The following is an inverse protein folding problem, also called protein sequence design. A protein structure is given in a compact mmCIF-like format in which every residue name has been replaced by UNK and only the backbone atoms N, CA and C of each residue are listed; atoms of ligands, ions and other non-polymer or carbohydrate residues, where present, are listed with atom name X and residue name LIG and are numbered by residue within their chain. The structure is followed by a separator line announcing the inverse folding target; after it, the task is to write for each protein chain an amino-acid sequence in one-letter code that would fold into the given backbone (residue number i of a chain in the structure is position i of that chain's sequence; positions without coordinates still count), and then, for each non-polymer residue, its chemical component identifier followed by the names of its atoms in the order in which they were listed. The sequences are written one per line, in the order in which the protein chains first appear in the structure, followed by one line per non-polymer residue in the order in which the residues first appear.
data_IF_441228441768
#
_entry.id   IF_441228441768
#
_cell.length_a   1.000
_cell.length_b   1.000
_cell.length_c   1.000
_cell.angle_alpha   90.00
_cell.angle_beta   90.00
_cell.angle_gamma   90.00
#
_symmetry.space_group_name_H-M   'P 1'
#
loop_
_entity.id
_entity.type
_entity.pdbx_description
1 polymer ?
#
# COMPACT_ATOMS: atom_id res chain seq x y z
N UNK A 1 -10.03 -10.68 22.46
CA UNK A 1 -8.34 -10.25 21.37
C UNK A 1 -9.06 -10.63 19.95
N UNK A 2 -7.95 -8.96 19.32
CA UNK A 2 -8.73 -8.82 17.72
C UNK A 2 -7.69 -9.14 16.83
N UNK A 3 -7.61 -10.07 16.33
CA UNK A 3 -6.54 -10.47 14.86
C UNK A 3 -7.03 -9.80 13.27
N UNK A 4 -6.25 -9.43 12.94
CA UNK A 4 -6.22 -8.52 11.48
C UNK A 4 -6.29 -9.92 10.38
N UNK A 5 -6.67 -9.83 9.15
CA UNK A 5 -6.54 -10.79 7.87
C UNK A 5 -6.12 -11.78 7.93
N UNK A 6 -4.44 -12.35 7.86
CA UNK A 6 -3.87 -13.73 7.99
C UNK A 6 -3.41 -14.12 9.26
N UNK A 7 -3.57 -13.72 10.84
CA UNK A 7 -3.29 -13.92 11.64
C UNK A 7 -3.61 -15.23 12.58
N UNK A 8 -3.35 -16.21 11.76
CA UNK A 8 -3.53 -17.87 12.59
C UNK A 8 -2.56 -18.31 13.22
N UNK A 9 -2.45 -18.03 14.28
CA UNK A 9 -1.14 -18.91 15.18
C UNK A 9 -1.79 -19.59 16.00
N UNK A 10 -1.33 -20.98 15.76
CA UNK A 10 -2.05 -21.80 16.54
C UNK A 10 -1.92 -21.95 18.22
N UNK A 11 -0.74 -21.81 19.02
CA UNK A 11 -0.23 -21.51 20.17
C UNK A 11 -1.38 -20.44 20.87
N UNK A 12 -0.96 -19.56 20.04
CA UNK A 12 -2.43 -18.50 20.61
C UNK A 12 -3.78 -18.55 20.79
N UNK A 13 -4.07 -18.98 19.69
CA UNK A 13 -5.57 -19.18 19.47
C UNK A 13 -5.93 -20.08 20.03
N UNK A 14 -4.99 -21.04 20.28
CA UNK A 14 -5.06 -22.46 21.48
C UNK A 14 -5.34 -21.85 22.79
N UNK A 15 -4.45 -21.14 23.30
CA UNK A 15 -4.56 -20.79 24.35
C UNK A 15 -5.83 -19.38 24.89
N UNK A 16 -5.81 -18.42 23.71
CA UNK A 16 -7.16 -17.82 23.90
C UNK A 16 -8.16 -18.45 24.44
N UNK A 17 -8.35 -19.89 23.63
CA UNK A 17 -9.20 -20.61 23.06
C UNK A 17 -9.83 -20.96 24.88
N UNK A 18 -8.92 -21.85 25.13
CA UNK A 18 -8.56 -22.59 26.85
C UNK A 18 -8.89 -22.01 28.13
N UNK A 19 -8.92 -20.32 27.58
CA UNK A 19 -9.21 -19.51 28.94
C UNK A 19 -10.79 -18.59 28.38
N UNK A 20 -11.51 -19.62 27.40
CA UNK A 20 -12.80 -18.59 27.20
C UNK A 20 -12.86 -17.41 26.77
N UNK A 21 -11.77 -16.85 26.58
CA UNK A 21 -11.45 -15.60 25.71
C UNK A 21 -12.14 -15.39 24.30
N UNK A 22 -12.69 -14.23 24.08
CA UNK A 22 -13.66 -14.45 22.61
C UNK A 22 -12.52 -13.78 21.63
N UNK A 23 -12.40 -14.33 20.28
CA UNK A 23 -11.74 -13.44 19.63
C UNK A 23 -12.37 -13.28 18.15
N UNK A 24 -11.73 -12.12 17.58
CA UNK A 24 -12.56 -11.54 16.58
C UNK A 24 -11.31 -11.52 15.16
N UNK A 25 -11.64 -11.98 14.11
CA UNK A 25 -10.79 -11.72 13.01
C UNK A 25 -11.51 -10.62 11.66
N UNK A 26 -10.48 -9.83 11.70
CA UNK A 26 -11.39 -8.59 10.81
C UNK A 26 -10.29 -8.67 9.40
N UNK A 27 -11.31 -8.50 8.56
CA UNK A 27 -10.51 -8.13 6.94
C UNK A 27 -10.07 -9.28 6.38
N UNK A 28 -10.14 -10.63 7.32
CA UNK A 28 -10.35 -11.77 6.40
C UNK A 28 -10.15 -12.04 5.19
N UNK A 29 -9.61 -12.40 4.13
CA UNK A 29 -9.42 -12.81 2.82
C UNK A 29 -9.22 -14.16 2.45
N UNK A 30 -9.87 -14.90 2.37
CA UNK A 30 -9.60 -16.53 1.85
C UNK A 30 -9.49 -16.67 0.22
N UNK A 31 -8.58 -17.75 -0.12
CA UNK A 31 -8.04 -18.04 -1.28
C UNK A 31 -7.88 -19.57 -1.25
N UNK A 32 -8.83 -20.00 -2.15
CA UNK A 32 -8.94 -21.62 -2.71
C UNK A 32 -7.63 -22.53 -2.33
N UNK A 33 -6.61 -21.92 -2.86
CA UNK A 33 -5.88 -22.62 -2.27
C UNK A 33 -4.51 -22.63 -1.35
N UNK A 34 -5.49 -22.12 -0.40
CA UNK A 34 -4.79 -22.06 0.97
C UNK A 34 -5.20 -23.29 2.14
N UNK A 35 -4.15 -23.63 3.11
CA UNK A 35 -4.19 -25.10 3.50
C UNK A 35 -5.73 -25.09 4.38
N UNK A 36 -6.60 -24.07 4.62
CA UNK A 36 -8.04 -24.20 4.94
C UNK A 36 -9.13 -25.34 4.25
N UNK A 37 -8.96 -25.24 2.58
CA UNK A 37 -9.92 -25.53 1.96
C UNK A 37 -8.97 -27.03 1.20
N UNK A 38 -7.93 -27.78 1.65
CA UNK A 38 -7.57 -28.81 1.16
C UNK A 38 -7.87 -29.73 2.10
N UNK A 39 -7.22 -31.07 1.46
CA UNK A 39 -7.43 -32.14 2.19
C UNK A 39 -6.80 -31.96 3.41
N UNK A 40 -5.88 -32.00 3.67
CA UNK A 40 -4.97 -32.12 4.66
C UNK A 40 -4.89 -30.90 5.73
N UNK A 41 -5.95 -29.83 5.38
CA UNK A 41 -6.30 -28.70 6.02
C UNK A 41 -6.92 -28.91 7.59
N UNK A 42 -6.99 -29.97 7.81
CA UNK A 42 -7.70 -30.03 9.31
C UNK A 42 -6.96 -29.32 10.42
N UNK A 43 -6.07 -29.48 10.53
CA UNK A 43 -5.00 -28.78 11.94
C UNK A 43 -5.57 -27.21 11.70
N UNK A 44 -5.91 -26.25 10.40
CA UNK A 44 -5.72 -25.00 9.61
C UNK A 44 -7.26 -24.47 10.28
N UNK A 45 -8.44 -25.92 9.81
CA UNK A 45 -10.16 -25.79 10.32
C UNK A 45 -9.75 -25.59 11.66
N UNK A 46 -9.45 -26.05 11.95
CA UNK A 46 -9.34 -26.11 14.14
C UNK A 46 -9.18 -24.65 14.24
N UNK A 47 -8.37 -23.92 13.70
CA UNK A 47 -8.03 -22.65 13.96
C UNK A 47 -9.13 -21.78 13.27
N UNK A 48 -10.05 -21.77 12.24
CA UNK A 48 -11.05 -21.22 11.95
C UNK A 48 -11.93 -21.26 13.04
N UNK A 49 -12.44 -22.85 13.81
CA UNK A 49 -13.25 -22.58 14.75
C UNK A 49 -13.02 -21.84 16.39
N UNK A 50 -11.72 -21.37 16.49
CA UNK A 50 -11.47 -21.16 17.63
C UNK A 50 -12.41 -19.56 17.59
N UNK A 51 -12.32 -18.80 16.25
CA UNK A 51 -12.91 -17.72 16.30
C UNK A 51 -14.08 -17.67 16.72
N UNK A 52 -14.65 -16.88 17.53
CA UNK A 52 -16.13 -16.09 17.95
C UNK A 52 -16.96 -15.66 16.56
N UNK A 53 -16.32 -14.33 15.97
CA UNK A 53 -16.73 -14.18 14.49
C UNK A 53 -15.30 -13.67 13.93
N UNK A 54 -16.29 -13.87 12.56
CA UNK A 54 -14.42 -13.77 11.02
C UNK A 54 -15.51 -12.76 9.97
N UNK A 55 -14.89 -11.82 10.30
CA UNK A 55 -15.08 -10.37 9.05
C UNK A 55 -14.58 -10.20 8.06
N UNK A 56 -14.98 -10.86 6.84
CA UNK A 56 -14.34 -11.17 5.54
C UNK A 56 -14.64 -9.95 5.04
N UNK A 57 -13.78 -9.77 3.68
CA UNK A 57 -13.56 -8.67 2.88
C UNK A 57 -14.39 -9.04 1.97
N UNK A 58 -15.03 -10.10 1.45
CA UNK A 58 -15.67 -10.39 0.02
C UNK A 58 -16.45 -11.64 -0.26
N UNK A 59 -17.80 -11.65 -0.73
CA UNK A 59 -18.00 -12.72 -0.85
C UNK A 59 -17.73 -13.70 -0.78
N UNK A 60 -16.21 -14.07 -1.83
CA UNK A 60 -15.77 -15.37 -2.31
C UNK A 60 -15.16 -16.02 -1.28
N UNK A 61 -14.50 -15.40 -0.09
CA UNK A 61 -14.34 -15.27 1.38
C UNK A 61 -15.04 -16.08 2.26
N UNK A 62 -16.50 -15.44 2.26
CA UNK A 62 -17.81 -15.79 2.89
C UNK A 62 -18.54 -17.40 2.68
N UNK A 63 -18.32 -17.22 1.13
CA UNK A 63 -18.54 -18.48 0.55
C UNK A 63 -17.16 -19.58 0.97
N UNK A 64 -16.08 -19.32 0.82
CA UNK A 64 -14.94 -20.07 1.03
C UNK A 64 -14.98 -20.70 2.45
N UNK A 65 -14.95 -19.70 3.41
CA UNK A 65 -15.60 -19.91 4.85
C UNK A 65 -16.49 -20.81 5.52
N UNK A 66 -17.74 -20.87 4.73
CA UNK A 66 -18.76 -21.66 4.86
C UNK A 66 -18.13 -23.25 4.41
N UNK A 67 -17.91 -23.07 3.19
CA UNK A 67 -17.24 -24.67 2.88
C UNK A 67 -16.43 -25.64 3.55
N UNK A 68 -15.38 -24.39 4.39
CA UNK A 68 -14.22 -24.94 5.42
C UNK A 68 -15.03 -25.64 6.65
N UNK A 69 -16.69 -25.32 6.74
CA UNK A 69 -17.75 -25.87 7.73
C UNK A 69 -17.37 -25.04 9.06
N UNK A 70 -16.74 -23.60 8.98
CA UNK A 70 -16.92 -22.87 9.97
C UNK A 70 -18.64 -22.77 10.25
N UNK A 71 -18.81 -22.78 11.63
CA UNK A 71 -19.73 -22.81 12.62
C UNK A 71 -19.71 -21.29 13.46
N UNK A 72 -18.88 -20.34 13.42
CA UNK A 72 -19.43 -19.14 14.15
C UNK A 72 -20.01 -17.99 13.11
N UNK A 73 -20.13 -17.09 13.78
CA UNK A 73 -20.16 -15.88 13.04
C UNK A 73 -19.52 -15.09 12.39
N UNK A 74 -20.20 -15.54 10.55
CA UNK A 74 -19.16 -15.03 9.31
C UNK A 74 -19.98 -13.92 9.12
N UNK A 75 -19.59 -12.36 8.50
CA UNK A 75 -19.78 -11.71 7.79
C UNK A 75 -19.13 -10.75 6.70
N UNK A 76 -20.03 -10.07 6.17
CA UNK A 76 -18.84 -9.23 4.97
C UNK A 76 -18.45 -7.98 5.52
N UNK A 77 -17.16 -7.52 5.62
CA UNK A 77 -17.26 -6.08 6.32
C UNK A 77 -16.09 -5.29 5.55
N UNK A 78 -15.47 -5.55 4.08
CA UNK A 78 -14.60 -5.42 3.55
C UNK A 78 -13.34 -5.24 3.91
N UNK A 79 -12.51 -4.45 3.51
CA UNK A 79 -11.20 -4.18 3.83
C UNK A 79 -10.84 -3.03 4.35
N UNK A 80 -10.15 -3.02 5.88
CA UNK A 80 -10.34 -1.61 6.80
C UNK A 80 -9.17 -0.79 5.73
N UNK A 81 -8.16 -1.24 5.09
CA UNK A 81 -7.17 -0.43 4.79
C UNK A 81 -8.20 0.67 4.09
N UNK A 82 -9.33 0.59 2.91
CA UNK A 82 -9.84 1.76 2.93
C UNK A 82 -10.18 3.11 4.00
N UNK A 83 -10.72 2.72 4.93
CA UNK A 83 -11.20 3.16 5.84
C UNK A 83 -10.25 4.13 6.52
N UNK A 84 -8.70 3.61 6.56
CA UNK A 84 -7.59 4.30 6.95
C UNK A 84 -7.17 5.00 6.39
N UNK A 85 -6.76 5.41 4.53
CA UNK A 85 -6.70 5.60 3.57
C UNK A 85 -7.58 7.20 3.58
N UNK A 86 -8.61 6.67 3.77
CA UNK A 86 -9.74 7.92 3.33
C UNK A 86 -9.77 8.96 5.06
N UNK A 87 -9.51 8.25 6.12
CA UNK A 87 -9.31 9.20 7.45
C UNK A 87 -8.09 9.85 7.08
N UNK A 88 -7.02 9.12 6.72
CA UNK A 88 -5.68 10.15 6.83
C UNK A 88 -5.83 11.44 5.65
N UNK A 89 -6.45 11.02 4.44
CA UNK A 89 -7.05 11.93 3.56
C UNK A 89 -7.61 12.77 3.98
N UNK A 90 -8.59 12.81 5.33
CA UNK A 90 -9.22 14.06 5.62
C UNK A 90 -8.82 14.82 6.61
N UNK A 91 -7.72 14.15 7.14
CA UNK A 91 -6.36 14.83 8.02
C UNK A 91 -5.36 15.72 8.04
N UNK A 92 -5.99 15.99 5.59
CA UNK A 92 -4.13 17.00 5.13
C UNK A 92 -4.09 17.97 6.18
N UNK A 93 -2.71 17.93 5.98
CA UNK A 93 -1.77 19.14 6.57
C UNK A 93 -1.01 19.97 5.18
N UNK A 94 -1.18 20.66 4.57
CA UNK A 94 -0.18 21.71 3.92
C UNK A 94 1.19 21.81 4.02
N UNK A 95 2.09 21.37 3.37
CA UNK A 95 3.08 21.36 3.24
C UNK A 95 3.90 22.59 2.38
N UNK A 96 4.24 23.37 2.54
CA UNK A 96 4.89 24.76 2.61
C UNK A 96 5.64 24.23 1.78
N UNK A 97 6.74 23.19 1.57
CA UNK A 97 7.97 22.97 0.57
C UNK A 97 7.59 23.03 -0.62
N UNK A 98 6.68 21.39 -0.33
CA UNK A 98 6.06 20.85 -1.54
C UNK A 98 5.27 22.44 -2.33
N UNK A 99 4.27 22.54 -1.80
CA UNK A 99 3.54 23.61 -2.54
C UNK A 99 4.54 24.79 -3.58
N UNK A 100 5.43 25.26 -2.72
CA UNK A 100 6.42 26.38 -2.94
C UNK A 100 7.67 25.73 -4.43
N UNK A 101 7.66 24.36 -4.34
CA UNK A 101 8.03 23.75 -4.81
C UNK A 101 7.55 23.08 -6.56
N UNK A 102 6.45 22.52 -6.27
CA UNK A 102 5.80 22.70 -7.24
C UNK A 102 4.70 23.82 -7.93
N UNK A 103 4.67 24.86 -7.56
CA UNK A 103 4.09 26.25 -8.00
C UNK A 103 2.26 25.96 -8.55
N UNK A 104 2.20 26.40 -9.84
CA UNK A 104 1.47 26.25 -10.54
C UNK A 104 1.56 24.88 -11.82
N UNK A 105 2.75 24.13 -11.41
CA UNK A 105 2.97 23.17 -12.83
C UNK A 105 1.95 21.52 -12.75
N UNK A 106 1.86 21.02 -13.40
CA UNK A 106 1.55 19.69 -13.75
C UNK A 106 2.27 18.67 -12.95
N UNK A 107 2.02 18.26 -12.06
CA UNK A 107 2.64 17.77 -10.56
C UNK A 107 2.36 15.47 -10.95
N UNK A 108 3.25 14.90 -11.50
CA UNK A 108 3.13 13.65 -11.33
C UNK A 108 4.05 13.39 -10.19
N UNK A 109 2.91 12.48 -8.73
CA UNK A 109 3.78 12.21 -7.84
C UNK A 109 4.02 10.23 -7.55
N UNK A 110 5.44 10.02 -7.63
CA UNK A 110 5.80 8.53 -7.93
C UNK A 110 5.99 8.45 -6.59
N UNK A 111 5.56 7.25 -5.73
CA UNK A 111 5.88 6.73 -4.99
C UNK A 111 5.93 5.35 -4.23
N UNK A 112 7.01 5.18 -3.56
CA UNK A 112 7.10 3.35 -3.28
C UNK A 112 8.29 3.02 -4.31
N UNK A 113 8.86 4.02 -5.23
CA UNK A 113 9.55 3.85 -6.25
C UNK A 113 10.94 3.04 -6.06
N UNK A 114 11.24 2.13 -6.83
CA UNK A 114 12.37 0.93 -7.29
C UNK A 114 13.07 1.58 -8.10
N UNK A 115 14.36 1.06 -7.94
CA UNK A 115 15.67 1.29 -8.80
C UNK A 115 14.79 1.32 -10.67
N UNK A 116 14.10 0.18 -10.83
CA UNK A 116 13.43 -0.46 -12.39
C UNK A 116 12.65 1.11 -12.51
N UNK A 117 11.84 1.45 -11.30
CA UNK A 117 11.32 3.25 -11.68
C UNK A 117 11.41 3.84 -11.93
N UNK A 118 12.82 4.18 -11.33
CA UNK A 118 13.81 5.42 -11.21
C UNK A 118 14.06 5.32 -12.93
N UNK A 119 14.48 4.15 -13.49
CA UNK A 119 14.91 4.30 -14.76
C UNK A 119 14.07 4.92 -15.78
N UNK A 120 12.72 4.21 -15.48
CA UNK A 120 11.64 4.37 -16.35
C UNK A 120 11.21 5.90 -15.99
N UNK A 121 11.16 6.71 -14.80
CA UNK A 121 10.61 7.66 -14.97
C UNK A 121 11.74 8.57 -15.08
N UNK A 122 12.83 8.21 -15.40
CA UNK A 122 14.02 9.46 -16.06
C UNK A 122 13.92 9.70 -16.94
N UNK A 123 13.20 8.37 -17.98
CA UNK A 123 13.15 8.83 -19.37
C UNK A 123 11.45 9.94 -19.99
N UNK A 124 10.68 9.62 -18.69
CA UNK A 124 9.36 10.46 -18.71
C UNK A 124 9.99 11.62 -18.25
N UNK A 125 10.99 11.79 -17.09
CA UNK A 125 11.24 13.32 -17.32
C UNK A 125 12.39 13.77 -17.97
N UNK A 126 12.70 13.24 -18.95
CA UNK A 126 13.35 14.30 -20.16
C UNK A 126 12.16 13.94 -21.37
N UNK A 127 11.15 13.10 -21.45
CA UNK A 127 9.70 13.48 -22.81
C UNK A 127 9.53 14.42 -22.19
N UNK A 128 8.96 14.55 -20.84
CA UNK A 128 8.04 15.98 -20.60
C UNK A 128 9.01 17.20 -19.78
N UNK A 129 9.61 18.16 -20.40
CA UNK A 129 10.23 18.95 -19.82
C UNK A 129 9.68 20.29 -18.68
N UNK A 130 7.86 20.27 -18.89
CA UNK A 130 7.57 20.92 -18.47
C UNK A 130 6.54 20.20 -17.26
N UNK A 131 6.57 18.88 -17.00
CA UNK A 131 5.92 18.48 -16.03
C UNK A 131 7.12 18.48 -14.84
N UNK A 132 6.19 18.78 -13.53
CA UNK A 132 6.69 18.76 -12.28
C UNK A 132 6.82 17.03 -12.02
N UNK A 133 8.24 16.34 -10.98
CA UNK A 133 8.24 15.11 -10.61
C UNK A 133 8.31 15.27 -9.22
N UNK A 134 7.77 14.25 -7.95
CA UNK A 134 8.06 14.28 -6.96
C UNK A 134 8.26 12.72 -7.15
N UNK A 135 9.69 12.27 -6.28
CA UNK A 135 9.90 11.36 -6.75
C UNK A 135 9.99 10.35 -5.34
N UNK A 136 9.51 9.49 -4.42
CA UNK A 136 9.21 9.00 -3.06
C UNK A 136 9.75 7.32 -3.01
N UNK A 137 11.20 7.39 -3.02
CA UNK A 137 11.96 5.45 -3.34
C UNK A 137 11.05 5.01 -1.82
N UNK A 138 10.98 3.95 -2.29
CA UNK A 138 10.53 2.84 -0.92
C UNK A 138 11.58 2.58 0.20
N UNK A 139 12.74 3.14 -0.28
CA UNK A 139 14.47 3.29 0.56
C UNK A 139 15.02 4.67 0.61
N UNK A 140 14.56 4.85 1.79
CA UNK A 140 15.68 6.25 2.09
C UNK A 140 17.20 6.28 2.82
N UNK A 141 17.65 5.44 2.79
CA UNK A 141 18.91 5.20 3.57
C UNK A 141 19.96 5.04 2.55
N UNK A 142 21.50 6.04 2.85
CA UNK A 142 22.34 6.50 1.79
C UNK A 142 22.48 6.24 0.56
N UNK A 143 22.73 4.93 1.39
CA UNK A 143 23.18 4.21 -0.16
C UNK A 143 22.27 4.01 -1.51
N UNK A 144 20.83 3.83 -0.69
CA UNK A 144 19.33 3.77 -1.81
C UNK A 144 19.00 5.24 -2.11
N UNK A 145 19.30 6.38 -1.43
CA UNK A 145 19.37 7.60 -2.02
C UNK A 145 20.48 7.71 -3.34
N UNK A 146 21.99 7.23 -2.76
CA UNK A 146 22.90 7.99 -3.87
C UNK A 146 22.87 7.52 -5.16
N UNK A 147 22.23 5.51 -5.21
CA UNK A 147 21.60 5.17 -6.32
C UNK A 147 20.42 6.17 -6.60
N UNK A 148 19.50 6.09 -6.64
CA UNK A 148 18.54 7.24 -6.71
C UNK A 148 18.65 8.06 -7.08
N UNK A 149 19.96 9.03 -7.01
CA UNK A 149 20.37 10.63 -7.31
C UNK A 149 21.27 10.20 -8.67
N UNK A 150 21.65 8.99 -8.78
CA UNK A 150 22.70 8.94 -9.95
C UNK A 150 20.99 8.19 -11.13
N UNK A 151 20.93 7.18 -11.10
CA UNK A 151 19.26 7.23 -11.92
C UNK A 151 18.35 9.18 -12.38
N UNK A 152 18.51 9.48 -11.18
CA UNK A 152 17.65 10.91 -11.78
C UNK A 152 18.69 12.36 -10.91
N UNK A 153 19.39 12.20 -12.29
CA UNK A 153 20.46 13.44 -11.88
C UNK A 153 19.81 14.80 -11.90
N UNK A 154 19.02 15.03 -12.40
CA UNK A 154 18.13 16.36 -12.54
C UNK A 154 17.72 16.81 -10.77
N UNK A 155 17.53 15.50 -10.01
CA UNK A 155 16.72 15.69 -8.72
C UNK A 155 16.85 16.80 -7.99
N UNK A 156 16.23 17.40 -7.21
CA UNK A 156 16.89 18.43 -5.71
C UNK A 156 15.90 17.46 -4.78
N UNK A 157 17.05 17.49 -3.51
CA UNK A 157 16.74 16.47 -2.59
C UNK A 157 15.55 16.75 -1.78
N UNK A 158 15.04 16.23 -1.04
CA UNK A 158 13.94 17.18 -0.29
C UNK A 158 14.36 18.47 0.64
N UNK A 159 15.20 17.69 1.46
CA UNK A 159 16.18 18.40 2.51
C UNK A 159 17.29 19.52 2.03
N UNK A 160 17.09 19.74 0.45
CA UNK A 160 17.80 20.59 -0.36
C UNK A 160 16.94 21.94 -0.61
N UNK A 161 15.70 21.29 -0.75
CA UNK A 161 14.41 22.18 -1.13
C UNK A 161 13.67 22.81 -0.37
N UNK A 162 14.63 22.24 1.12
CA UNK A 162 13.94 22.63 2.10
C UNK A 162 14.98 24.21 2.32
N UNK A 163 16.41 24.36 1.92
CA UNK A 163 17.13 25.23 2.05
C UNK A 163 16.92 26.34 0.89
N UNK A 164 15.47 26.19 0.09
CA UNK A 164 15.59 26.91 -1.34
C UNK A 164 16.45 26.28 -2.87
N UNK A 165 16.29 25.62 -2.61
CA UNK A 165 16.73 25.01 -3.90
C UNK A 165 15.57 24.91 -4.50
N UNK A 166 15.03 24.98 -6.14
CA UNK A 166 14.40 24.93 -6.83
C UNK A 166 14.66 24.02 -7.79
N UNK A 167 13.93 23.58 -8.65
CA UNK A 167 13.80 22.44 -9.41
C UNK A 167 12.66 21.88 -10.56
N UNK A 168 12.36 21.00 -10.82
CA UNK A 168 11.41 20.57 -11.55
C UNK A 168 10.88 19.13 -10.97
N UNK A 169 12.02 18.39 -10.52
CA UNK A 169 12.21 16.93 -10.45
C UNK A 169 12.96 17.50 -8.25
N UNK A 170 11.56 16.84 -8.00
CA UNK A 170 11.77 16.13 -6.26
C UNK A 170 12.36 15.34 -5.75
N UNK A 171 13.15 14.87 -5.24
CA UNK A 171 13.60 13.48 -4.56
C UNK A 171 13.07 13.51 -3.20
N UNK A 172 12.49 12.70 -2.48
CA UNK A 172 12.32 12.74 -0.91
C UNK A 172 12.75 11.85 -0.34
N UNK A 173 13.54 12.69 0.92
CA UNK A 173 14.77 11.80 0.98
C UNK A 173 14.08 11.12 2.95
N UNK A 174 12.49 11.17 3.17
CA UNK A 174 12.14 11.19 4.36
C UNK A 174 11.15 10.30 4.41
N UNK A 175 10.78 9.67 5.15
CA UNK A 175 10.18 8.80 5.40
C UNK A 175 8.77 9.56 6.03
N UNK A 176 7.54 8.69 5.62
CA UNK A 176 6.23 9.60 6.38
C UNK A 176 5.79 10.27 5.56
N UNK A 177 6.19 10.87 4.49
CA UNK A 177 5.79 12.26 3.51
C UNK A 177 4.65 11.81 2.54
N UNK A 178 4.49 10.34 2.32
CA UNK A 178 4.08 9.84 0.61
C UNK A 178 2.64 9.88 1.08
N UNK A 179 1.90 9.56 2.01
CA UNK A 179 0.35 9.50 1.58
C UNK A 179 0.02 11.07 1.14
N UNK A 180 0.68 12.23 1.90
CA UNK A 180 0.56 13.81 2.03
C UNK A 180 0.81 13.99 0.14
N UNK A 181 1.92 13.67 0.33
CA UNK A 181 2.50 14.00 -1.39
C UNK A 181 1.04 13.61 -2.63
N UNK A 182 0.53 12.34 -2.35
CA UNK A 182 -0.36 12.19 -3.43
C UNK A 182 -1.41 13.25 -3.62
N UNK A 183 -1.57 14.18 -2.69
CA UNK A 183 -2.61 15.22 -2.30
C UNK A 183 -2.46 16.25 -3.44
N UNK A 184 -1.11 16.28 -4.01
CA UNK A 184 -0.49 17.34 -4.78
C UNK A 184 -0.18 17.00 -5.80
N UNK A 185 -1.01 15.51 -6.64
CA UNK A 185 -0.67 15.29 -7.84
C UNK A 185 -1.41 15.41 -8.52
N UNK A 186 -1.07 15.82 -9.76
CA UNK A 186 -2.18 15.67 -11.06
C UNK A 186 -2.54 14.08 -11.50
N UNK A 187 -1.42 13.16 -11.58
CA UNK A 187 -1.27 12.08 -11.95
C UNK A 187 -0.06 11.43 -10.78
N UNK A 188 -0.61 10.22 -10.40
CA UNK A 188 -0.19 9.33 -9.51
C UNK A 188 0.72 8.26 -10.11
N UNK A 189 2.03 7.65 -9.40
CA UNK A 189 2.75 6.52 -10.17
C UNK A 189 2.69 5.45 -8.96
N UNK A 190 2.16 4.34 -8.91
CA UNK A 190 2.80 3.36 -7.67
C UNK A 190 3.88 2.69 -8.17
N UNK A 191 5.12 2.90 -7.30
CA UNK A 191 6.52 1.84 -7.16
C UNK A 191 6.03 0.05 -7.53
N UNK A 192 6.88 -0.50 -8.24
CA UNK A 192 7.45 -1.84 -7.51
C UNK A 192 6.45 -2.47 -8.54
N UNK A 193 5.56 -1.98 -9.52
CA UNK A 193 5.05 -3.16 -10.28
C UNK A 193 5.77 -3.35 -11.69
N UNK A 194 7.28 -2.98 -11.71
CA UNK A 194 8.13 -3.90 -12.64
C UNK A 194 9.29 -4.72 -11.68
N UNK A 195 8.94 -5.03 -10.69
CA UNK A 195 9.82 -5.82 -9.99
C UNK A 195 9.07 -7.04 -9.16
N UNK A 196 9.36 -8.06 -9.34
CA UNK A 196 8.69 -9.61 -8.81
C UNK A 196 7.48 -9.26 -8.19
N UNK A 197 7.78 -8.47 -7.08
CA UNK A 197 7.02 -8.11 -5.78
C UNK A 197 5.38 -7.54 -6.19
N UNK A 198 5.65 -6.58 -7.21
CA UNK A 198 4.69 -6.11 -7.63
C UNK A 198 4.55 -4.75 -6.81
N UNK A 199 3.64 -4.05 -7.21
CA UNK A 199 2.60 -2.58 -6.66
C UNK A 199 3.09 -2.54 -5.14
N UNK A 200 3.14 -1.54 -4.90
CA UNK A 200 2.45 -0.71 -3.55
C UNK A 200 1.42 -0.19 -3.26
N UNK A 201 1.01 -0.01 -2.23
CA UNK A 201 -0.05 0.91 -1.33
C UNK A 201 -1.33 1.63 -2.85
N UNK A 202 -1.41 1.14 -4.09
CA UNK A 202 -2.42 2.02 -4.54
C UNK A 202 -3.28 2.73 -3.72
N UNK A 203 -4.18 2.28 -2.77
CA UNK A 203 -4.98 2.81 -2.10
C UNK A 203 -4.71 4.33 -1.45
N UNK A 204 -3.44 4.25 -1.30
CA UNK A 204 -3.08 6.28 -0.75
C UNK A 204 -2.45 6.95 -1.27
N UNK A 205 -2.69 6.52 -2.90
CA UNK A 205 -2.87 7.75 -4.16
C UNK A 205 -4.71 7.65 -4.51
N UNK A 206 -5.07 6.40 -4.38
CA UNK A 206 -6.64 6.62 -5.47
C UNK A 206 -7.71 7.39 -4.33
N UNK A 207 -7.13 7.17 -3.16
CA UNK A 207 -8.05 8.14 -1.93
C UNK A 207 -8.32 9.50 -2.64
N UNK A 208 -7.03 10.17 -3.10
CA UNK A 208 -6.91 11.62 -3.56
C UNK A 208 -8.05 11.91 -5.11
N UNK A 209 -8.67 10.76 -5.49
CA UNK A 209 -9.73 10.56 -6.86
C UNK A 209 -8.53 11.38 -7.72
N UNK A 210 -7.20 11.09 -7.59
CA UNK A 210 -6.65 11.28 -8.91
C UNK A 210 -6.02 9.83 -10.03
N UNK A 211 -5.81 10.18 -11.29
CA UNK A 211 -5.27 9.12 -12.01
C UNK A 211 -4.07 8.32 -11.65
N UNK A 212 -4.36 6.56 -11.02
CA UNK A 212 -3.15 6.11 -10.44
C UNK A 212 -2.59 5.06 -12.11
N UNK A 213 -1.16 5.34 -11.98
CA UNK A 213 -0.23 4.69 -12.71
C UNK A 213 0.44 3.74 -12.36
N UNK A 214 0.57 2.57 -12.23
CA UNK A 214 1.86 1.38 -11.91
C UNK A 214 2.19 0.23 -13.37
N UNK A 215 3.41 -0.09 -12.49
CA UNK A 215 3.68 -1.51 -14.00
C UNK A 215 2.82 -2.41 -14.19
N UNK A 216 3.23 -3.14 -15.21
CA UNK A 216 2.47 -4.76 -15.54
C UNK A 216 2.28 -5.84 -14.26
N UNK A 217 3.01 -5.46 -13.29
CA UNK A 217 2.90 -6.66 -12.38
C UNK A 217 2.27 -6.14 -10.99
N UNK A 218 0.88 -6.30 -11.62
CA UNK A 218 -0.06 -6.01 -9.75
C UNK A 218 -1.24 -6.73 -9.76
N UNK A 219 -1.41 -8.02 -10.47
CA UNK A 219 -2.29 -9.41 -10.08
C UNK A 219 -2.39 -9.92 -8.69
N UNK A 220 -1.81 -9.65 -7.76
CA UNK A 220 -1.57 -10.18 -6.90
C UNK A 220 -2.74 -9.20 -5.72
N UNK A 221 -3.05 -7.97 -6.27
CA UNK A 221 -3.78 -6.25 -6.10
C UNK A 221 -4.60 -6.07 -6.13
N UNK A 222 -5.92 -6.22 -5.61
CA UNK A 222 -7.45 -6.34 -6.46
C UNK A 222 -8.13 -4.77 -6.42
N UNK A 223 -7.50 -3.92 -5.58
CA UNK A 223 -7.24 -2.48 -5.65
C UNK A 223 -6.81 -2.06 -6.87
N UNK A 224 -5.61 -2.78 -7.96
CA UNK A 224 -5.29 -1.61 -9.03
C UNK A 224 -6.18 -2.59 -9.93
N UNK A 225 -6.57 -1.80 -10.51
CA UNK A 225 -7.51 -1.81 -11.68
C UNK A 225 -7.29 -1.01 -13.21
#
# INVERSE_FOLDING_TARGET
AIFIKYEFWYYYLTALHSRKIPTLLIAAIFRKDQPFFKWYGQLHRKMLQTYSAIFVQNENSLTLLHEAGYTGEAMISGDSRFDRVAAIATQFSPLSIIENFIQDRTTIVAGSTWPKDHTILQELIQAFPNICFIVAPHHVDASSMQAACKQIPEAVLYADAEKGKTGRVLLIDRIGLLTKLYHYADITWIGGGFDKDGVHNVLEAAVYHKPVLFGPVYHKYAEAI
#
